data_IF_097222494224
#
_entry.id   IF_097222494224
#
_cell.length_a   1.000
_cell.length_b   1.000
_cell.length_c   1.000
_cell.angle_alpha   90.00
_cell.angle_beta   90.00
_cell.angle_gamma   90.00
#
_symmetry.space_group_name_H-M   'P 1'
#
loop_
_entity.id
_entity.type
_entity.pdbx_description
1 polymer ?
#
# COMPACT_ATOMS: atom_id res chain seq x y z
N UNK A 1 -37.28 -66.67 19.46
CA UNK A 1 -37.40 -65.45 20.77
C UNK A 1 -35.97 -65.01 20.74
N UNK A 2 -35.89 -63.84 20.53
CA UNK A 2 -34.46 -63.41 20.28
C UNK A 2 -35.08 -61.71 21.04
N UNK A 3 -34.37 -61.84 22.03
CA UNK A 3 -34.84 -60.30 22.77
C UNK A 3 -33.77 -59.16 22.78
N UNK A 4 -33.89 -58.31 21.37
CA UNK A 4 -33.17 -57.04 22.00
C UNK A 4 -33.76 -55.95 22.43
N UNK A 5 -33.17 -55.63 23.72
CA UNK A 5 -33.30 -54.72 24.34
C UNK A 5 -33.53 -53.20 23.63
N UNK A 6 -34.94 -52.62 23.95
CA UNK A 6 -35.31 -51.27 23.71
C UNK A 6 -34.64 -49.97 24.56
N UNK A 7 -33.45 -49.31 24.52
CA UNK A 7 -33.22 -48.21 25.19
C UNK A 7 -33.55 -47.29 24.56
N UNK A 8 -34.60 -45.99 24.95
CA UNK A 8 -34.78 -44.95 24.25
C UNK A 8 -34.08 -44.04 23.53
N UNK A 9 -34.00 -43.39 22.54
CA UNK A 9 -33.42 -42.52 21.64
C UNK A 9 -33.83 -40.99 21.81
N UNK A 10 -33.15 -40.73 23.19
CA UNK A 10 -32.82 -39.54 24.01
C UNK A 10 -32.49 -38.73 22.71
N UNK A 11 -33.07 -38.01 21.37
CA UNK A 11 -32.35 -37.26 20.55
C UNK A 11 -32.29 -35.66 21.66
N UNK A 12 -31.39 -35.90 21.91
CA UNK A 12 -30.53 -34.45 22.33
C UNK A 12 -30.96 -33.19 21.48
N UNK A 13 -31.61 -32.51 22.31
CA UNK A 13 -32.02 -31.49 20.86
C UNK A 13 -30.78 -30.48 20.98
N UNK A 14 -29.55 -30.44 20.24
CA UNK A 14 -29.05 -29.52 20.26
C UNK A 14 -29.52 -27.80 20.00
N UNK A 15 -29.37 -27.08 21.11
CA UNK A 15 -29.98 -25.93 20.84
C UNK A 15 -29.67 -25.39 19.71
N UNK A 16 -31.08 -24.63 19.42
CA UNK A 16 -30.86 -24.06 17.99
C UNK A 16 -29.62 -22.81 18.30
N UNK A 17 -29.05 -22.89 16.67
CA UNK A 17 -27.97 -21.98 16.98
C UNK A 17 -28.64 -20.85 16.48
N UNK A 18 -28.13 -19.59 17.50
CA UNK A 18 -28.79 -18.13 17.09
C UNK A 18 -28.52 -17.95 15.61
N UNK A 19 -29.55 -17.22 15.41
CA UNK A 19 -29.82 -17.11 13.77
C UNK A 19 -28.74 -15.83 13.59
N UNK A 20 -27.86 -15.97 12.42
CA UNK A 20 -27.35 -15.02 11.80
C UNK A 20 -27.61 -13.57 11.84
N UNK A 21 -27.08 -12.85 13.28
CA UNK A 21 -27.26 -11.53 13.61
C UNK A 21 -27.86 -10.82 12.40
N UNK A 22 -28.62 -9.79 12.15
CA UNK A 22 -28.84 -9.15 10.46
C UNK A 22 -27.55 -8.44 9.89
N UNK A 23 -26.72 -8.90 8.85
CA UNK A 23 -25.51 -7.77 9.16
C UNK A 23 -26.19 -6.21 8.61
N UNK A 24 -25.55 -5.77 9.96
CA UNK A 24 -26.12 -4.49 9.61
C UNK A 24 -25.71 -3.83 9.08
N UNK A 25 -25.92 -4.11 7.55
CA UNK A 25 -25.60 -3.23 5.94
C UNK A 25 -26.48 -2.00 5.79
N UNK A 26 -27.17 -1.41 6.71
CA UNK A 26 -27.42 0.33 7.09
C UNK A 26 -26.55 1.32 7.11
N UNK A 27 -26.87 2.16 7.97
CA UNK A 27 -25.96 3.64 8.03
C UNK A 27 -25.10 3.24 8.92
N UNK A 28 -24.96 2.31 10.00
CA UNK A 28 -23.53 1.70 10.81
C UNK A 28 -22.46 1.48 9.74
N UNK A 29 -22.52 0.06 9.04
CA UNK A 29 -21.48 -0.38 8.47
C UNK A 29 -21.12 0.72 7.30
N UNK A 30 -21.84 1.86 7.01
CA UNK A 30 -21.17 3.10 5.95
C UNK A 30 -20.61 3.95 7.46
N UNK A 31 -20.49 4.08 8.43
CA UNK A 31 -20.17 4.72 9.34
C UNK A 31 -18.48 3.81 9.35
N UNK A 32 -18.40 2.73 9.81
CA UNK A 32 -17.72 2.30 10.18
C UNK A 32 -16.18 1.94 8.76
N UNK A 33 -17.17 1.75 7.41
CA UNK A 33 -16.03 2.48 6.37
C UNK A 33 -15.51 3.96 6.61
N UNK A 34 -16.60 4.43 6.58
CA UNK A 34 -16.05 6.30 6.42
C UNK A 34 -14.80 6.38 7.63
N UNK A 35 -14.84 5.93 8.97
CA UNK A 35 -13.39 5.41 9.87
C UNK A 35 -12.15 4.72 9.03
N UNK A 36 -12.27 3.40 8.64
CA UNK A 36 -11.48 3.41 8.03
C UNK A 36 -10.98 3.89 6.46
N UNK A 37 -11.48 4.26 6.10
CA UNK A 37 -11.29 5.38 5.29
C UNK A 37 -10.53 6.20 5.42
N UNK A 38 -10.84 7.16 6.70
CA UNK A 38 -9.92 7.88 7.78
C UNK A 38 -8.90 7.65 8.24
N UNK A 39 -8.81 6.86 8.34
CA UNK A 39 -7.74 5.37 8.88
C UNK A 39 -6.60 5.53 7.85
N UNK A 40 -7.06 4.97 7.10
CA UNK A 40 -6.43 5.15 5.58
C UNK A 40 -5.57 5.91 4.80
N UNK A 41 -6.17 6.79 4.74
CA UNK A 41 -5.81 8.49 4.28
C UNK A 41 -4.73 9.32 5.36
N UNK A 42 -5.22 8.91 6.74
CA UNK A 42 -3.96 9.37 7.60
C UNK A 42 -2.42 8.47 7.12
N UNK A 43 -2.57 7.33 6.98
CA UNK A 43 -1.19 6.56 6.66
C UNK A 43 -0.90 6.30 5.02
N UNK A 44 -1.60 7.27 4.35
CA UNK A 44 -0.77 7.71 3.16
C UNK A 44 -0.60 9.27 3.41
N UNK A 45 -0.80 10.01 4.31
CA UNK A 45 -0.69 11.62 4.82
C UNK A 45 0.79 11.32 5.64
N UNK A 46 1.23 10.21 6.30
CA UNK A 46 2.08 9.80 6.74
C UNK A 46 3.61 9.18 6.01
N UNK A 47 2.95 8.69 5.35
CA UNK A 47 4.33 7.93 4.50
C UNK A 47 4.06 9.07 2.85
N UNK A 48 3.75 10.41 3.27
CA UNK A 48 4.34 11.28 2.03
C UNK A 48 4.77 12.47 2.93
N UNK A 49 4.87 12.43 4.30
CA UNK A 49 5.38 13.80 4.71
C UNK A 49 6.54 13.69 4.72
N UNK A 50 7.16 12.26 4.57
CA UNK A 50 9.19 12.61 4.73
C UNK A 50 9.39 13.16 3.62
N UNK A 51 8.49 12.77 2.06
CA UNK A 51 9.57 12.87 0.63
C UNK A 51 8.81 14.71 0.67
N UNK A 52 8.32 15.38 1.18
CA UNK A 52 8.37 16.83 1.79
C UNK A 52 9.53 17.59 2.89
N UNK A 53 9.87 16.78 3.67
CA UNK A 53 10.66 17.18 4.52
C UNK A 53 12.15 16.75 3.95
N UNK A 54 12.45 16.58 3.14
CA UNK A 54 13.70 15.53 2.61
C UNK A 54 14.88 16.81 2.75
N UNK A 55 14.48 18.47 2.28
CA UNK A 55 15.60 19.06 1.88
C UNK A 55 15.67 19.76 3.30
N UNK A 56 14.97 19.93 4.47
CA UNK A 56 14.53 20.22 5.96
C UNK A 56 15.75 19.25 6.72
N UNK A 57 15.43 18.09 6.71
CA UNK A 57 15.71 17.04 7.19
C UNK A 57 17.06 17.09 7.09
N UNK A 58 17.75 16.85 5.66
CA UNK A 58 18.93 16.92 5.51
C UNK A 58 19.47 18.06 6.01
N UNK A 59 19.03 19.43 5.94
CA UNK A 59 19.91 20.32 6.29
C UNK A 59 20.23 20.53 7.91
N UNK A 60 19.74 19.92 8.49
CA UNK A 60 19.74 19.65 10.30
C UNK A 60 20.25 18.27 10.58
N UNK A 61 19.93 17.21 10.30
CA UNK A 61 20.81 16.41 10.46
C UNK A 61 21.77 15.84 9.75
N UNK A 62 22.15 16.44 8.08
CA UNK A 62 23.26 16.38 7.77
C UNK A 62 23.61 14.77 7.47
N UNK A 63 22.20 14.17 6.77
CA UNK A 63 22.29 13.08 6.06
C UNK A 63 21.89 12.85 4.35
N UNK A 64 22.61 12.05 3.86
CA UNK A 64 23.10 11.69 2.43
C UNK A 64 21.34 11.26 1.83
N UNK A 65 21.50 11.48 0.40
CA UNK A 65 20.50 11.13 -0.50
C UNK A 65 19.85 9.84 -0.27
N UNK A 66 21.10 8.51 -0.18
CA UNK A 66 20.87 7.24 0.37
C UNK A 66 20.60 7.11 1.50
N UNK A 67 20.67 7.78 2.54
CA UNK A 67 20.40 7.80 3.98
C UNK A 67 18.73 8.04 4.27
N UNK A 68 18.82 9.11 3.10
CA UNK A 68 17.05 9.59 2.85
C UNK A 68 16.02 8.09 1.92
N UNK A 69 16.38 7.84 1.09
CA UNK A 69 16.24 6.80 0.34
C UNK A 69 15.51 5.42 1.11
N UNK A 70 17.22 5.24 1.79
CA UNK A 70 16.55 3.80 3.34
C UNK A 70 15.53 4.41 3.96
N UNK A 71 15.59 5.53 4.79
CA UNK A 71 14.25 6.13 5.61
C UNK A 71 12.95 5.75 4.52
N UNK A 72 12.96 6.91 3.41
CA UNK A 72 11.26 6.67 2.71
C UNK A 72 11.32 5.02 2.06
N UNK A 73 11.97 4.26 2.31
CA UNK A 73 11.92 2.90 1.01
C UNK A 73 12.05 1.88 2.22
N UNK A 74 13.29 1.62 2.87
CA UNK A 74 13.62 0.02 3.66
C UNK A 74 13.30 0.53 4.70
N UNK A 75 13.32 1.11 5.54
CA UNK A 75 13.38 1.63 7.14
C UNK A 75 11.37 1.22 7.30
N UNK A 76 10.64 1.46 6.71
CA UNK A 76 9.18 0.67 6.62
C UNK A 76 9.33 0.02 5.73
N UNK A 77 9.02 -0.29 4.92
CA UNK A 77 9.12 -1.68 3.96
C UNK A 77 9.12 -2.88 4.70
N UNK A 78 10.54 -2.90 5.49
CA UNK A 78 10.92 -4.39 5.55
C UNK A 78 9.83 -4.58 7.26
N UNK A 79 9.63 -3.72 8.19
CA UNK A 79 8.76 -4.27 9.32
C UNK A 79 7.32 -3.87 8.96
N UNK A 80 6.94 -2.90 7.76
CA UNK A 80 5.67 -3.35 7.13
C UNK A 80 4.85 -4.44 6.43
N UNK A 81 5.78 -4.74 5.65
CA UNK A 81 5.84 -6.06 4.81
C UNK A 81 5.38 -7.31 5.61
N UNK A 82 6.64 -7.44 6.72
CA UNK A 82 6.90 -8.97 7.27
C UNK A 82 6.11 -9.10 8.79
N UNK A 83 5.87 -7.41 9.34
CA UNK A 83 4.45 -7.83 10.63
C UNK A 83 3.01 -7.73 9.87
N UNK A 84 3.08 -7.61 8.28
CA UNK A 84 1.31 -8.19 7.85
C UNK A 84 0.61 -9.31 8.33
N UNK A 85 1.97 -10.15 8.33
CA UNK A 85 1.87 -11.64 8.69
C UNK A 85 1.23 -11.77 9.78
N UNK A 86 2.11 -11.62 11.11
CA UNK A 86 1.33 -11.41 12.32
C UNK A 86 0.74 -10.47 12.66
N UNK A 87 0.57 -9.28 12.27
CA UNK A 87 -1.09 -8.59 12.73
C UNK A 87 -2.16 -9.24 11.78
N UNK A 88 -2.23 -10.07 11.02
CA UNK A 88 -3.21 -10.61 10.11
C UNK A 88 -3.53 -11.99 11.34
N UNK A 89 -2.67 -12.53 12.02
CA UNK A 89 -2.41 -13.69 12.80
C UNK A 89 -3.69 -12.88 14.06
N UNK A 90 -2.80 -12.25 15.00
CA UNK A 90 -3.48 -11.25 16.00
C UNK A 90 -4.65 -10.80 15.59
N UNK A 91 -4.90 -10.11 14.28
CA UNK A 91 -6.39 -9.97 13.34
C UNK A 91 -7.65 -11.11 14.09
N UNK A 92 -7.05 -12.02 13.76
CA UNK A 92 -8.20 -13.10 13.44
C UNK A 92 -8.42 -14.03 15.10
N UNK A 93 -7.17 -13.29 16.05
CA UNK A 93 -7.55 -14.02 17.35
C UNK A 93 -7.86 -13.24 18.02
N UNK A 94 -7.74 -12.11 18.33
CA UNK A 94 -8.34 -11.15 19.10
C UNK A 94 -9.06 -9.94 18.79
N UNK A 95 -9.32 -9.09 20.07
CA UNK A 95 -10.24 -7.95 19.36
C UNK A 95 -9.89 -7.02 18.42
N UNK A 96 -10.28 -6.94 17.22
CA UNK A 96 -9.46 -6.55 15.89
C UNK A 96 -9.88 -4.76 16.45
N UNK A 97 -11.21 -4.21 16.58
CA UNK A 97 -11.01 -2.96 16.39
C UNK A 97 -10.17 -2.26 17.89
N UNK A 98 -9.70 -3.27 19.13
CA UNK A 98 -8.81 -2.99 20.10
C UNK A 98 -6.98 -2.89 19.52
N UNK A 99 -6.85 -3.95 18.73
CA UNK A 99 -5.73 -3.88 18.08
C UNK A 99 -5.61 -3.20 16.91
N UNK A 100 -6.56 -2.50 16.48
CA UNK A 100 -6.51 -1.37 15.15
C UNK A 100 -6.44 -0.14 15.78
N UNK A 101 -7.26 0.41 16.78
CA UNK A 101 -6.95 1.64 17.52
C UNK A 101 -5.51 1.54 18.38
N UNK A 102 -4.97 0.25 19.21
CA UNK A 102 -3.56 0.90 19.84
C UNK A 102 -2.83 0.71 18.50
N UNK A 103 -2.65 -0.16 17.33
CA UNK A 103 -1.47 -0.02 16.62
C UNK A 103 -2.34 1.38 15.56
N UNK A 104 -3.05 1.86 15.36
CA UNK A 104 -3.00 3.70 15.18
C UNK A 104 -1.94 4.53 16.16
N UNK A 105 -2.84 4.09 17.23
CA UNK A 105 -1.78 5.31 18.36
C UNK A 105 -0.88 4.94 18.82
N UNK A 106 0.16 3.50 18.29
CA UNK A 106 1.46 3.23 18.57
C UNK A 106 1.86 3.85 17.45
N UNK A 107 1.55 3.90 16.25
CA UNK A 107 1.89 4.56 14.77
C UNK A 107 1.78 5.93 15.24
N UNK A 108 0.96 6.63 15.69
CA UNK A 108 1.22 7.56 15.58
C UNK A 108 1.75 8.77 16.95
N UNK A 109 2.36 7.33 17.45
CA UNK A 109 3.61 7.98 18.69
C UNK A 109 4.91 7.67 18.40
N UNK A 110 5.36 6.82 16.73
CA UNK A 110 6.28 6.43 16.46
C UNK A 110 6.63 7.60 15.05
N UNK A 111 5.25 8.49 14.40
CA UNK A 111 5.40 9.62 13.49
C UNK A 111 5.89 10.44 14.74
N UNK A 112 5.47 10.65 15.82
CA UNK A 112 5.73 11.96 17.04
C UNK A 112 7.12 11.66 17.02
N UNK A 113 7.82 10.29 17.34
CA UNK A 113 9.24 10.02 17.53
C UNK A 113 9.91 10.29 16.70
N UNK A 114 9.65 10.44 15.06
CA UNK A 114 10.20 10.76 13.84
C UNK A 114 10.39 12.46 13.89
N UNK A 115 9.69 12.80 14.84
CA UNK A 115 9.64 14.86 14.69
C UNK A 115 10.73 14.76 16.07
N UNK A 116 10.63 14.26 16.86
CA UNK A 116 11.81 14.21 18.38
C UNK A 116 13.01 13.59 17.64
N UNK A 117 13.66 13.33 16.53
CA UNK A 117 14.60 12.01 16.14
C UNK A 117 15.72 13.41 15.88
N UNK A 118 17.13 13.19 16.25
CA UNK A 118 18.30 14.01 15.84
C UNK A 118 19.44 13.36 15.34
N UNK A 119 19.07 11.91 14.92
CA UNK A 119 20.21 11.30 14.38
C UNK A 119 19.23 10.42 13.26
N UNK A 120 20.16 9.91 11.97
CA UNK A 120 19.92 9.43 11.00
C UNK A 120 19.30 7.61 11.27
N UNK A 121 20.14 7.11 12.72
CA UNK A 121 19.29 5.63 13.52
C UNK A 121 18.13 5.89 13.85
N UNK A 122 18.23 7.31 15.16
CA UNK A 122 16.62 7.37 15.92
C UNK A 122 15.78 7.33 14.67
N UNK A 123 15.76 8.20 13.84
CA UNK A 123 14.58 8.52 12.70
C UNK A 123 14.68 7.34 11.92
N UNK A 124 15.56 6.40 11.92
CA UNK A 124 15.08 4.73 10.94
C UNK A 124 14.63 4.32 12.14
N UNK A 125 15.28 3.84 13.48
CA UNK A 125 14.10 3.33 13.98
C UNK A 125 12.74 3.68 14.36
N UNK A 126 12.28 4.92 14.24
CA UNK A 126 10.86 5.39 14.26
C UNK A 126 10.25 4.91 13.21
N UNK A 127 11.25 5.25 11.97
CA UNK A 127 10.06 4.50 10.91
C UNK A 127 9.97 3.16 10.78
N UNK A 128 10.95 2.82 11.48
CA UNK A 128 10.30 1.27 11.71
C UNK A 128 9.19 1.03 12.52
N UNK A 129 9.28 1.32 13.60
CA UNK A 129 7.95 1.60 14.23
C UNK A 129 6.74 2.22 13.32
N UNK A 130 6.45 3.27 12.98
CA UNK A 130 5.58 3.33 12.04
C UNK A 130 4.83 1.99 11.16
N UNK A 131 6.37 1.65 10.61
CA UNK A 131 5.50 0.54 9.58
C UNK A 131 5.07 -0.80 10.66
N UNK A 132 5.68 -1.05 11.72
CA UNK A 132 5.07 -1.71 12.53
C UNK A 132 3.25 -2.02 12.45
N UNK A 133 3.18 -0.26 13.14
CA UNK A 133 1.57 0.01 13.61
C UNK A 133 1.00 0.21 12.12
N UNK A 134 1.12 0.57 11.24
CA UNK A 134 0.71 0.35 9.93
C UNK A 134 0.31 -1.10 9.64
N UNK A 135 0.96 -1.70 9.75
CA UNK A 135 1.06 -3.03 9.01
C UNK A 135 -0.14 -3.93 9.38
N UNK A 136 -1.05 -3.46 10.52
CA UNK A 136 -2.18 -3.58 10.94
C UNK A 136 -3.36 -2.99 10.22
N UNK A 137 -3.42 -2.17 10.02
CA UNK A 137 -4.48 -1.90 9.55
C UNK A 137 -5.41 -2.54 8.16
N UNK A 138 -4.54 -2.58 7.30
CA UNK A 138 -5.18 -3.79 6.18
C UNK A 138 -6.37 -4.66 6.48
N UNK A 139 -5.51 -5.92 7.39
CA UNK A 139 -6.20 -6.89 7.80
C UNK A 139 -7.33 -6.44 8.27
N UNK A 140 -7.41 -5.56 9.91
CA UNK A 140 -8.18 -5.46 10.39
C UNK A 140 -9.32 -4.72 9.86
N UNK A 141 -8.92 -3.79 9.03
CA UNK A 141 -10.92 -2.71 7.64
C UNK A 141 -10.72 -4.08 6.95
N UNK A 142 -10.11 -5.12 6.35
CA UNK A 142 -10.64 -6.18 5.61
C UNK A 142 -11.61 -6.92 6.26
N UNK A 143 -11.14 -7.59 7.54
CA UNK A 143 -11.69 -8.46 8.26
C UNK A 143 -13.46 -7.66 9.11
N UNK A 144 -12.91 -6.56 9.69
CA UNK A 144 -13.58 -5.44 10.20
C UNK A 144 -15.11 -5.36 8.75
N UNK A 145 -14.81 -5.03 7.75
CA UNK A 145 -15.97 -4.76 6.34
C UNK A 145 -16.54 -5.85 5.99
N UNK A 146 -15.51 -7.14 6.01
CA UNK A 146 -16.26 -8.48 5.49
C UNK A 146 -17.41 -9.02 6.60
N UNK A 147 -17.91 -8.25 8.01
CA UNK A 147 -18.47 -8.91 8.99
C UNK A 147 -19.40 -7.67 9.17
N UNK A 148 -19.31 -6.36 8.89
CA UNK A 148 -20.72 -5.83 8.64
C UNK A 148 -21.18 -5.61 7.68
N UNK A 149 -20.58 -6.27 6.30
CA UNK A 149 -21.31 -6.26 4.96
C UNK A 149 -21.84 -7.80 4.16
N UNK A 150 -23.22 -7.84 3.56
CA UNK A 150 -23.40 -9.14 3.31
C UNK A 150 -22.36 -9.01 1.65
N UNK A 151 -22.43 -10.36 0.76
CA UNK A 151 -21.75 -10.75 0.02
C UNK A 151 -22.03 -9.87 -1.48
N UNK A 152 -23.17 -9.37 -1.62
CA UNK A 152 -23.58 -8.85 -2.30
C UNK A 152 -22.91 -7.05 -2.41
N UNK A 153 -22.77 -6.57 -0.74
CA UNK A 153 -22.56 -5.38 -0.77
C UNK A 153 -21.09 -5.11 -0.36
N UNK A 154 -20.62 -6.17 -0.28
CA UNK A 154 -18.60 -6.27 0.29
C UNK A 154 -17.84 -5.83 -1.05
N UNK A 155 -17.77 -6.12 -1.70
CA UNK A 155 -17.17 -5.68 -3.00
C UNK A 155 -17.11 -3.96 -3.14
N UNK A 156 -18.81 -3.40 -3.14
CA UNK A 156 -18.74 -1.78 -2.79
C UNK A 156 -18.09 -1.12 -1.96
N UNK A 157 -17.64 -2.05 -0.53
CA UNK A 157 -17.41 -1.71 0.69
C UNK A 157 -15.91 -1.67 0.63
N UNK A 158 -15.45 -2.80 0.16
CA UNK A 158 -13.80 -3.05 -0.18
C UNK A 158 -12.97 -1.80 -1.02
N UNK A 159 -13.99 -1.36 -2.11
CA UNK A 159 -13.89 -0.72 -3.34
C UNK A 159 -14.09 1.04 -2.64
N UNK A 160 -14.99 1.08 -1.72
CA UNK A 160 -15.15 3.08 -0.96
C UNK A 160 -13.62 2.42 -0.04
N UNK A 161 -13.15 1.63 0.46
CA UNK A 161 -12.06 1.63 1.48
C UNK A 161 -11.03 2.02 0.60
N UNK A 162 -10.73 1.29 -0.39
CA UNK A 162 -9.46 1.12 -1.49
C UNK A 162 -9.68 2.28 -2.11
N UNK A 163 -10.22 3.26 -1.69
CA UNK A 163 -10.40 4.53 -2.84
C UNK A 163 -9.51 5.50 -1.33
N UNK A 164 -9.47 5.50 -0.21
CA UNK A 164 -8.79 5.95 1.02
C UNK A 164 -7.41 5.96 0.79
N UNK A 165 -6.79 4.95 -0.06
CA UNK A 165 -5.43 5.59 -0.89
C UNK A 165 -4.86 6.11 -1.64
N UNK A 166 -5.65 6.41 -2.67
CA UNK A 166 -5.63 7.42 -3.75
C UNK A 166 -5.68 8.93 -3.35
N UNK A 167 -6.91 8.68 -2.66
CA UNK A 167 -7.50 10.53 -1.97
C UNK A 167 -6.42 10.21 -0.96
N UNK A 168 -6.11 9.31 -0.08
CA UNK A 168 -4.78 9.59 1.22
C UNK A 168 -3.69 10.16 -0.30
N UNK A 169 -3.24 9.51 -0.74
CA UNK A 169 -1.72 9.94 -1.23
C UNK A 169 -2.29 11.48 -2.24
N UNK A 170 -3.23 11.99 -2.65
CA UNK A 170 -3.60 13.51 -3.19
C UNK A 170 -3.63 14.14 -2.30
N UNK A 171 -4.52 13.79 -1.20
CA UNK A 171 -4.44 14.72 0.31
C UNK A 171 -3.01 15.04 0.61
N UNK A 172 -2.40 13.66 0.77
CA UNK A 172 -1.08 13.91 1.54
C UNK A 172 -0.41 15.22 1.10
N UNK A 173 0.06 15.24 -0.37
CA UNK A 173 0.52 16.01 -0.90
C UNK A 173 0.09 17.64 -0.29
N UNK A 174 -1.01 17.76 -0.89
CA UNK A 174 -1.73 18.95 0.04
C UNK A 174 -1.71 19.51 1.54
N UNK A 175 -2.25 18.65 2.10
CA UNK A 175 -2.13 18.09 3.48
C UNK A 175 -0.32 18.85 4.19
N UNK A 176 0.19 17.78 3.24
CA UNK A 176 1.83 18.33 3.77
C UNK A 176 2.28 19.23 3.65
N UNK A 177 2.20 20.11 3.03
CA UNK A 177 2.65 20.87 2.50
C UNK A 177 1.86 22.28 3.50
N UNK A 178 0.46 21.78 3.46
CA UNK A 178 -0.03 22.43 4.81
C UNK A 178 0.75 22.48 6.17
N UNK A 179 1.15 21.37 6.56
CA UNK A 179 1.51 20.83 8.04
C UNK A 179 2.61 21.99 7.64
N UNK A 180 3.85 21.38 6.73
CA UNK A 180 5.14 22.49 6.78
C UNK A 180 4.76 23.53 6.78
N UNK A 181 4.10 24.10 6.01
CA UNK A 181 3.35 25.79 5.90
C UNK A 181 3.22 26.36 7.62
N UNK A 182 2.40 25.88 8.39
CA UNK A 182 1.93 25.63 9.74
C UNK A 182 3.38 25.63 10.75
N UNK A 183 3.99 24.95 10.13
CA UNK A 183 4.76 24.28 11.39
C UNK A 183 5.54 25.23 11.87
N UNK A 184 5.96 26.26 11.29
CA UNK A 184 7.15 27.33 11.43
C UNK A 184 6.22 28.40 12.31
N UNK A 185 5.20 28.65 11.63
CA UNK A 185 4.25 29.48 13.13
C UNK A 185 3.39 28.93 14.15
N UNK A 186 3.50 27.56 14.12
CA UNK A 186 3.14 26.56 15.33
C UNK A 186 3.96 26.45 16.48
N UNK A 187 5.67 26.03 15.89
CA UNK A 187 6.95 26.58 16.69
C UNK A 187 6.97 27.99 17.28
N UNK A 188 6.60 28.79 16.63
CA UNK A 188 6.48 30.28 17.56
C UNK A 188 5.20 30.80 18.02
N UNK A 189 4.42 30.13 18.02
CA UNK A 189 3.07 30.40 18.97
C UNK A 189 2.80 29.39 19.96
N UNK A 190 3.30 28.32 20.13
CA UNK A 190 3.17 26.98 20.95
C UNK A 190 4.36 26.80 21.87
N UNK A 191 3.63 26.85 23.28
CA UNK A 191 5.09 26.99 24.23
C UNK A 191 5.57 25.81 24.29
N UNK A 192 5.19 24.35 23.51
CA UNK A 192 5.99 23.20 23.76
C UNK A 192 6.33 22.84 22.91
N UNK A 193 6.42 23.52 21.66
CA UNK A 193 7.00 23.36 20.48
C UNK A 193 8.14 24.14 20.35
N UNK A 194 8.19 24.89 20.85
CA UNK A 194 9.21 26.41 21.45
C UNK A 194 10.43 25.62 21.60
N UNK A 195 11.79 25.74 20.67
CA UNK A 195 13.29 25.06 20.01
C UNK A 195 13.31 23.90 19.16
N UNK A 196 11.51 23.44 18.26
CA UNK A 196 11.88 22.61 17.45
C UNK A 196 11.97 23.05 16.26
N UNK A 197 12.60 22.43 15.49
CA UNK A 197 13.03 22.91 13.85
C UNK A 197 11.07 22.65 13.14
N UNK A 198 10.66 23.58 12.82
CA UNK A 198 9.49 23.36 11.49
C UNK A 198 9.11 21.95 10.68
N UNK A 199 10.16 21.06 10.74
CA UNK A 199 9.98 20.34 10.01
C UNK A 199 9.88 18.85 11.08
N UNK A 200 10.33 19.18 12.16
CA UNK A 200 9.69 18.35 13.19
C UNK A 200 8.43 18.64 14.02
N UNK A 201 8.16 19.71 13.73
CA UNK A 201 6.63 20.51 14.32
C UNK A 201 5.59 19.44 13.33
N UNK A 202 6.18 19.16 12.13
CA UNK A 202 4.89 19.19 10.88
C UNK A 202 4.79 18.12 11.22
N UNK A 203 6.23 16.80 11.54
CA UNK A 203 5.39 15.67 12.53
C UNK A 203 4.41 15.66 13.10
N UNK A 204 4.50 16.19 14.35
CA UNK A 204 3.94 16.53 15.69
C UNK A 204 2.22 16.79 14.48
N UNK A 205 2.24 17.51 13.71
CA UNK A 205 0.58 17.94 13.46
C UNK A 205 0.09 17.41 12.35
N UNK A 206 0.98 16.41 11.81
CA UNK A 206 0.57 15.34 10.92
C UNK A 206 0.19 13.95 12.31
N UNK A 207 0.71 13.48 13.03
CA UNK A 207 0.14 12.53 13.77
C UNK A 207 -1.19 12.82 15.05
N UNK A 208 -0.96 14.02 15.17
CA UNK A 208 -2.53 14.45 15.87
C UNK A 208 -3.69 13.93 15.40
N UNK A 209 -4.20 14.63 14.35
CA UNK A 209 -5.67 13.67 13.93
C UNK A 209 -5.60 12.12 13.90
N UNK A 210 -4.56 11.36 13.86
CA UNK A 210 -4.16 9.95 13.99
C UNK A 210 -4.81 9.47 15.16
N UNK A 211 -4.74 10.15 16.51
CA UNK A 211 -5.11 9.84 17.83
C UNK A 211 -6.16 9.89 17.72
N UNK A 212 -7.21 11.21 17.29
CA UNK A 212 -8.53 11.41 17.02
C UNK A 212 -9.04 10.40 16.56
N UNK A 213 -8.71 9.71 15.32
CA UNK A 213 -9.53 8.53 14.41
C UNK A 213 -8.78 7.44 15.50
N UNK A 214 -8.10 7.12 16.73
CA UNK A 214 -7.93 6.24 17.15
C UNK A 214 -8.73 5.92 18.09
N UNK A 215 -9.48 7.25 18.75
CA UNK A 215 -10.44 6.95 19.37
C UNK A 215 -11.38 6.82 18.84
N UNK A 216 -11.59 6.99 17.45
CA UNK A 216 -13.04 7.01 16.95
C UNK A 216 -12.85 5.80 16.02
N UNK A 217 -11.53 4.96 15.61
CA UNK A 217 -11.97 3.61 15.92
C UNK A 217 -12.60 2.85 16.92
N UNK A 218 -12.40 3.11 18.30
CA UNK A 218 -12.76 2.32 20.00
C UNK A 218 -14.69 2.43 19.85
N UNK A 219 -15.12 3.88 19.01
CA UNK A 219 -16.91 3.56 19.00
C UNK A 219 -17.47 2.78 17.94
N UNK A 220 -15.89 1.84 16.89
CA UNK A 220 -16.85 0.81 16.07
C UNK A 220 -17.40 -0.24 17.18
N UNK A 221 -17.94 -1.04 16.94
CA UNK A 221 -18.54 -1.97 17.62
C UNK A 221 -17.47 -3.76 16.99
N UNK A 222 -17.12 -4.42 17.88
CA UNK A 222 -16.79 -5.71 17.41
C UNK A 222 -17.39 -6.46 17.08
N UNK A 223 -17.79 -6.99 15.83
CA UNK A 223 -18.75 -7.73 15.64
C UNK A 223 -18.40 -9.31 15.94
N UNK A 224 -19.34 -9.80 16.10
CA UNK A 224 -19.41 -12.13 16.63
C UNK A 224 -18.72 -12.04 15.15
N UNK A 225 -17.75 -12.98 15.30
CA UNK A 225 -16.96 -13.65 14.02
C UNK A 225 -17.98 -14.85 13.57
N UNK A 226 -18.28 -14.85 12.26
CA UNK A 226 -18.40 -15.70 11.24
C UNK A 226 -17.53 -16.63 10.85
N UNK A 227 -17.03 -17.73 11.53
CA UNK A 227 -16.23 -18.80 11.49
C UNK A 227 -14.70 -18.61 11.06
N UNK A 228 -13.74 -18.66 11.70
CA UNK A 228 -12.62 -18.93 11.64
C UNK A 228 -12.03 -19.85 10.47
N UNK A 229 -11.60 -18.81 9.30
CA UNK A 229 -11.29 -20.16 8.38
C UNK A 229 -10.30 -21.23 8.73
N UNK A 230 -11.13 -22.19 8.44
CA UNK A 230 -9.59 -23.60 8.90
C UNK A 230 -8.44 -23.46 8.37
N UNK A 231 -7.37 -23.58 9.60
CA UNK A 231 -6.32 -23.83 9.77
C UNK A 231 -6.14 -25.03 8.84
N UNK A 232 -5.53 -24.74 7.08
CA UNK A 232 -4.74 -26.07 6.47
C UNK A 232 -3.39 -26.07 6.54
N UNK A 233 -2.59 -27.32 6.84
CA UNK A 233 -1.32 -27.34 7.19
C UNK A 233 -0.28 -26.59 6.57
N UNK A 234 1.04 -26.26 6.76
CA UNK A 234 2.31 -25.71 6.11
C UNK A 234 2.51 -26.98 5.06
N UNK A 235 2.21 -27.93 4.89
CA UNK A 235 2.44 -28.54 3.79
C UNK A 235 1.79 -28.65 2.27
N UNK A 236 0.64 -28.57 2.29
CA UNK A 236 -0.42 -27.57 1.30
C UNK A 236 0.01 -26.81 0.99
N UNK A 237 1.07 -25.86 1.69
CA UNK A 237 1.08 -24.22 1.01
C UNK A 237 2.19 -24.49 0.33
N UNK A 238 3.15 -25.15 0.81
CA UNK A 238 4.79 -25.56 0.00
C UNK A 238 4.13 -26.66 -1.57
N UNK A 239 3.59 -27.62 -1.18
CA UNK A 239 2.99 -27.91 -2.48
C UNK A 239 2.42 -27.36 -3.57
N UNK A 240 1.57 -26.34 -3.28
CA UNK A 240 1.04 -25.70 -4.30
C UNK A 240 2.57 -24.96 -4.80
N UNK A 241 3.14 -23.84 -3.76
CA UNK A 241 4.19 -23.15 -4.44
C UNK A 241 5.78 -23.93 -5.22
N UNK A 242 5.93 -25.01 -4.98
CA UNK A 242 7.06 -25.65 -5.01
C UNK A 242 7.08 -25.34 -6.72
N UNK A 243 5.72 -26.05 -7.14
CA UNK A 243 5.38 -26.15 -8.81
C UNK A 243 5.49 -25.20 -9.84
N UNK A 244 4.91 -24.20 -8.83
CA UNK A 244 5.11 -22.64 -9.57
C UNK A 244 5.61 -21.50 -9.30
N UNK A 245 7.09 -22.09 -8.50
CA UNK A 245 8.13 -21.10 -8.55
C UNK A 245 8.35 -20.33 -9.27
N UNK A 246 8.95 -20.81 -10.51
CA UNK A 246 9.29 -19.77 -11.72
C UNK A 246 8.28 -18.90 -11.83
N UNK A 247 6.76 -19.12 -12.34
CA UNK A 247 6.03 -17.98 -12.12
C UNK A 247 5.84 -16.99 -11.49
N UNK A 248 5.92 -17.41 -9.90
CA UNK A 248 6.06 -16.86 -8.60
C UNK A 248 7.31 -15.81 -8.26
N UNK A 249 9.01 -16.71 -8.58
CA UNK A 249 9.55 -15.12 -9.08
C UNK A 249 9.65 -14.37 -10.07
N UNK A 250 8.95 -14.82 -10.83
CA UNK A 250 9.11 -13.38 -12.10
C UNK A 250 7.82 -12.33 -11.70
N UNK A 251 6.53 -13.28 -11.07
CA UNK A 251 5.20 -12.31 -10.34
C UNK A 251 6.14 -11.68 -9.91
N UNK A 252 6.53 -11.59 -8.52
CA UNK A 252 6.79 -10.87 -7.48
C UNK A 252 8.22 -10.11 -7.70
N UNK A 253 9.53 -10.60 -9.09
CA UNK A 253 10.32 -10.05 -9.62
C UNK A 253 9.08 -8.51 -10.21
N UNK A 254 8.84 -8.80 -11.10
CA UNK A 254 8.14 -7.94 -11.82
C UNK A 254 7.03 -7.04 -11.34
N UNK A 255 6.05 -7.47 -10.52
CA UNK A 255 5.27 -6.80 -10.42
C UNK A 255 5.60 -5.55 -8.64
N UNK A 256 6.64 -6.34 -8.33
CA UNK A 256 7.55 -5.52 -7.31
C UNK A 256 8.32 -4.17 -7.69
N UNK A 257 9.38 -5.25 -8.84
CA UNK A 257 10.18 -3.65 -9.30
C UNK A 257 8.98 -2.64 -9.96
N UNK A 258 7.69 -2.97 -10.98
CA UNK A 258 6.83 -1.63 -11.16
C UNK A 258 6.23 -1.45 -9.79
N UNK A 259 6.11 -1.84 -8.83
CA UNK A 259 5.70 -0.89 -7.40
C UNK A 259 6.49 -0.53 -6.96
N UNK A 260 8.09 0.00 -7.37
CA UNK A 260 9.17 0.30 -7.15
C UNK A 260 9.59 1.51 -7.73
N UNK A 261 9.09 1.39 -8.75
CA UNK A 261 8.74 2.64 -9.93
C UNK A 261 7.69 3.81 -9.28
N UNK A 262 6.50 2.67 -9.08
CA UNK A 262 5.84 4.00 -8.23
C UNK A 262 6.30 4.94 -6.91
N UNK A 263 7.10 3.72 -6.23
CA UNK A 263 7.34 4.30 -4.67
C UNK A 263 8.79 5.26 -5.39
N UNK A 264 9.59 5.13 -6.07
CA UNK A 264 10.64 6.06 -6.36
C UNK A 264 10.23 7.01 -6.58
N UNK A 265 9.14 7.12 -7.77
CA UNK A 265 8.64 8.53 -7.99
C UNK A 265 7.44 9.33 -6.58
N UNK A 266 6.95 8.72 -6.27
CA UNK A 266 6.36 9.22 -4.89
C UNK A 266 7.15 9.58 -3.87
N UNK A 267 8.29 9.25 -3.84
CA UNK A 267 9.18 9.78 -2.93
C UNK A 267 10.29 10.94 -3.09
N UNK A 268 10.58 11.09 -4.60
CA UNK A 268 11.65 11.81 -5.01
C UNK A 268 11.18 13.10 -6.23
N UNK A 269 9.65 12.63 -6.36
CA UNK A 269 8.91 13.70 -7.79
C UNK A 269 9.15 14.69 -7.00
N UNK A 270 8.40 15.34 -5.09
CA UNK A 270 8.51 16.36 -4.87
C UNK A 270 9.91 17.27 -4.66
N UNK A 271 11.05 16.60 -4.12
CA UNK A 271 12.08 17.44 -4.15
C UNK A 271 13.01 17.37 -5.19
N UNK A 272 12.38 16.92 -6.58
CA UNK A 272 13.34 16.92 -8.06
C UNK A 272 12.46 17.95 -8.47
N UNK A 273 11.35 18.28 -8.20
CA UNK A 273 11.13 19.58 -8.60
C UNK A 273 11.56 20.65 -7.97
N UNK A 274 11.49 21.02 -6.70
CA UNK A 274 11.94 21.61 -5.90
C UNK A 274 13.49 21.88 -6.22
N UNK A 275 14.05 21.04 -6.49
CA UNK A 275 15.92 20.88 -6.95
C UNK A 275 16.19 21.67 -7.82
N UNK A 276 15.49 20.98 -9.04
CA UNK A 276 15.40 20.86 -10.45
C UNK A 276 14.92 21.83 -11.65
N UNK A 277 13.67 22.51 -10.85
CA UNK A 277 13.14 23.70 -11.23
C UNK A 277 12.77 24.76 -10.36
N UNK A 278 13.17 24.71 -8.88
CA UNK A 278 13.21 25.90 -7.98
C UNK A 278 11.46 26.46 -7.91
N UNK A 279 11.10 25.11 -8.09
CA UNK A 279 9.14 25.31 -7.32
C UNK A 279 9.22 25.39 -5.61
N UNK A 280 8.15 26.52 -5.43
CA UNK A 280 7.35 26.37 -4.45
C UNK A 280 7.06 24.76 -3.32
N UNK A 281 7.56 24.34 -2.34
CA UNK A 281 6.77 22.98 -1.89
C UNK A 281 5.27 23.50 -2.46
N UNK A 282 4.64 24.00 -1.68
CA UNK A 282 2.93 24.61 -1.97
C UNK A 282 2.59 24.19 -3.34
N UNK A 283 3.03 25.18 -4.51
CA UNK A 283 3.02 24.77 -5.64
C UNK A 283 3.48 23.30 -6.15
N UNK A 284 4.42 22.71 -5.98
CA UNK A 284 4.63 20.87 -6.40
C UNK A 284 3.59 20.42 -5.59
N UNK A 285 3.45 20.73 -4.36
CA UNK A 285 2.21 20.17 -4.24
C UNK A 285 0.95 19.59 -4.19
N UNK A 286 0.11 21.36 -4.54
CA UNK A 286 -1.00 21.53 -5.74
C UNK A 286 -0.97 20.89 -6.12
N UNK A 287 -0.44 20.93 -7.75
CA UNK A 287 -0.50 20.15 -8.59
C UNK A 287 -0.36 18.38 -8.72
N UNK A 288 1.10 18.21 -7.75
CA UNK A 288 1.26 16.79 -7.86
C UNK A 288 -0.10 16.43 -6.84
N UNK A 289 -0.85 16.58 -6.23
CA UNK A 289 -2.02 16.44 -5.46
C UNK A 289 -3.30 16.18 -6.08
N UNK A 290 -3.24 17.27 -7.14
CA UNK A 290 -4.59 17.34 -8.13
C UNK A 290 -4.16 16.09 -8.89
N UNK A 291 -3.34 16.36 -9.55
CA UNK A 291 -2.73 15.10 -10.33
C UNK A 291 -2.79 13.83 -9.98
N UNK A 292 -2.70 13.10 -8.80
CA UNK A 292 -3.02 11.93 -8.28
C UNK A 292 -4.56 11.75 -7.86
N UNK A 293 -5.03 12.91 -6.97
CA UNK A 293 -6.69 12.62 -6.91
C UNK A 293 -7.55 12.55 -8.30
N UNK A 294 -6.97 13.03 -9.16
CA UNK A 294 -7.61 12.58 -10.78
C UNK A 294 -6.79 11.75 -11.28
N UNK A 295 -5.60 11.95 -11.63
CA UNK A 295 -4.89 10.30 -12.52
C UNK A 295 -5.15 9.45 -11.78
N UNK A 296 -4.48 9.63 -10.50
CA UNK A 296 -4.50 8.14 -9.62
C UNK A 296 -5.55 7.48 -9.48
N UNK A 297 -7.02 8.04 -9.14
CA UNK A 297 -8.42 7.42 -9.19
C UNK A 297 -8.56 6.88 -10.42
N UNK A 298 -8.40 7.91 -11.36
CA UNK A 298 -8.79 7.30 -12.50
C UNK A 298 -7.86 6.04 -13.63
N UNK A 299 -7.15 5.41 -13.16
CA UNK A 299 -6.15 4.78 -13.39
C UNK A 299 -6.51 3.71 -13.11
N UNK A 300 -6.60 3.34 -11.74
CA UNK A 300 -6.95 2.80 -10.80
C UNK A 300 -8.07 2.01 -11.30
N UNK A 301 -9.34 2.65 -12.03
CA UNK A 301 -10.57 2.31 -12.53
C UNK A 301 -10.14 1.63 -14.29
N UNK A 302 -8.84 1.98 -14.74
CA UNK A 302 -9.02 2.01 -16.16
C UNK A 302 -8.21 0.81 -16.05
N UNK A 303 -7.16 0.34 -15.04
CA UNK A 303 -6.44 -1.16 -14.96
C UNK A 303 -7.59 -2.08 -15.02
N UNK A 304 -8.00 -2.15 -14.61
CA UNK A 304 -9.24 -3.27 -13.90
C UNK A 304 -10.26 -3.83 -15.13
N UNK A 305 -10.71 -2.57 -16.26
CA UNK A 305 -11.68 -2.29 -16.76
C UNK A 305 -10.83 -3.11 -18.17
N UNK A 306 -9.30 -2.40 -18.53
CA UNK A 306 -8.31 -2.77 -19.67
C UNK A 306 -8.45 -4.16 -19.43
N UNK A 307 -8.20 -4.98 -18.42
CA UNK A 307 -7.71 -6.48 -18.12
C UNK A 307 -8.88 -7.01 -18.15
N UNK A 308 -10.21 -6.99 -18.17
CA UNK A 308 -11.49 -7.24 -18.89
C UNK A 308 -11.54 -7.48 -19.70
N UNK A 309 -11.45 -6.24 -20.90
CA UNK A 309 -11.20 -5.85 -22.29
C UNK A 309 -10.27 -6.30 -22.90
N UNK A 310 -9.24 -6.83 -22.54
CA UNK A 310 -8.27 -7.43 -22.81
C UNK A 310 -8.03 -9.43 -23.06
N UNK A 311 -8.82 -9.94 -21.37
CA UNK A 311 -9.38 -11.07 -21.28
C UNK A 311 -10.17 -11.44 -22.27
N UNK A 312 -11.18 -10.84 -23.14
CA UNK A 312 -11.69 -11.42 -24.12
C UNK A 312 -10.95 -11.88 -25.60
N UNK A 313 -9.41 -11.86 -24.84
CA UNK A 313 -8.72 -12.66 -26.17
C UNK A 313 -7.46 -12.91 -25.79
N UNK A 314 -7.15 -12.69 -24.47
CA UNK A 314 -5.81 -13.43 -23.89
C UNK A 314 -6.12 -13.62 -22.38
N UNK A 315 -6.05 -14.96 -22.24
CA UNK A 315 -6.25 -15.12 -20.69
C UNK A 315 -5.09 -15.04 -19.37
N UNK A 316 -4.12 -14.74 -20.11
CA UNK A 316 -3.14 -13.77 -19.37
C UNK A 316 -3.26 -12.38 -19.04
N UNK A 317 -4.42 -11.89 -19.56
CA UNK A 317 -4.83 -10.06 -19.87
C UNK A 317 -3.74 -9.79 -18.87
N UNK A 318 -4.40 -10.06 -17.73
CA UNK A 318 -3.90 -9.27 -15.87
C UNK A 318 -2.61 -9.11 -16.17
N UNK A 319 -1.51 -10.35 -16.24
CA UNK A 319 -0.09 -9.64 -16.15
C UNK A 319 0.57 -9.41 -17.30
N UNK A 320 0.14 -9.25 -18.45
CA UNK A 320 0.07 -9.41 -19.76
C UNK A 320 -0.05 -7.55 -19.85
N UNK A 321 -1.03 -6.91 -19.40
CA UNK A 321 -1.12 -5.62 -19.29
C UNK A 321 -0.53 -5.29 -18.64
N UNK A 322 0.03 -5.60 -16.86
CA UNK A 322 0.71 -5.07 -16.28
C UNK A 322 2.47 -5.12 -17.31
N UNK A 323 2.79 -5.84 -17.98
CA UNK A 323 3.82 -5.83 -18.32
C UNK A 323 4.30 -4.76 -19.88
N UNK A 324 3.01 -4.45 -20.54
CA UNK A 324 2.31 -3.73 -21.31
C UNK A 324 3.41 -2.41 -20.24
N UNK A 325 2.03 -1.68 -19.64
CA UNK A 325 2.36 -0.69 -18.67
C UNK A 325 3.55 -0.46 -18.47
N UNK A 326 4.36 -1.34 -17.60
CA UNK A 326 5.62 -1.23 -17.41
C UNK A 326 7.00 -0.86 -18.70
N UNK A 327 6.61 -1.23 -19.99
CA UNK A 327 7.29 -1.28 -20.96
C UNK A 327 7.06 0.63 -21.51
N UNK A 328 5.70 0.50 -21.22
CA UNK A 328 5.18 2.26 -22.01
C UNK A 328 5.79 2.80 -21.03
N UNK A 329 5.85 2.60 -19.64
CA UNK A 329 6.28 3.87 -18.28
C UNK A 329 7.61 3.73 -18.25
N UNK A 330 8.89 3.12 -18.73
CA UNK A 330 10.10 3.08 -18.90
C UNK A 330 10.39 4.62 -19.62
N UNK A 331 10.32 4.62 -21.21
CA UNK A 331 10.59 5.84 -21.73
C UNK A 331 10.03 7.10 -21.50
N UNK A 332 8.52 6.92 -20.66
CA UNK A 332 8.03 8.29 -19.77
C UNK A 332 8.59 8.62 -19.12
N UNK A 333 9.67 7.77 -18.06
CA UNK A 333 10.92 7.87 -17.27
C UNK A 333 11.52 8.55 -17.38
N UNK A 334 12.36 8.22 -18.71
CA UNK A 334 13.36 8.78 -19.42
C UNK A 334 13.23 9.50 -19.69
N UNK A 335 12.24 10.28 -20.67
CA UNK A 335 11.86 11.58 -21.25
C UNK A 335 11.70 12.74 -20.30
N UNK A 336 11.08 12.13 -19.08
CA UNK A 336 10.75 13.21 -18.26
C UNK A 336 11.78 13.57 -17.57
N UNK A 337 13.06 13.04 -17.55
CA UNK A 337 14.11 13.45 -17.07
C UNK A 337 15.34 14.48 -17.91
N UNK A 338 14.96 14.60 -19.27
CA UNK A 338 15.09 15.21 -20.15
C UNK A 338 14.21 16.67 -20.00
N UNK A 339 13.19 16.93 -19.57
CA UNK A 339 12.24 17.90 -19.68
C UNK A 339 12.84 19.29 -19.27
N UNK A 340 13.16 20.21 -19.95
CA UNK A 340 13.95 21.42 -19.58
C UNK A 340 13.17 22.60 -19.12
N UNK A 341 11.55 22.14 -18.72
CA UNK A 341 10.76 23.07 -17.74
C UNK A 341 9.61 22.13 -17.30
N UNK A 342 9.39 22.72 -15.87
CA UNK A 342 8.29 21.99 -15.10
C UNK A 342 7.35 21.66 -15.42
N UNK A 343 6.57 22.32 -16.57
CA UNK A 343 5.35 21.97 -17.11
C UNK A 343 5.03 20.97 -17.15
N UNK A 344 6.41 20.77 -18.66
CA UNK A 344 6.82 20.02 -20.00
C UNK A 344 6.89 18.66 -18.67
N UNK A 345 7.52 18.46 -17.84
CA UNK A 345 8.00 17.18 -17.09
C UNK A 345 6.14 16.94 -16.32
N UNK A 346 5.75 17.92 -15.67
CA UNK A 346 4.20 17.77 -15.14
C UNK A 346 3.17 17.02 -16.45
N UNK A 347 3.14 17.09 -17.71
CA UNK A 347 2.50 17.03 -18.59
C UNK A 347 2.96 15.35 -18.70
N UNK A 348 4.24 15.17 -18.67
CA UNK A 348 4.93 13.45 -18.61
C UNK A 348 4.49 12.50 -17.62
N UNK A 349 4.44 13.43 -16.39
CA UNK A 349 3.91 12.37 -15.42
C UNK A 349 2.52 12.57 -14.94
N UNK A 350 1.37 13.04 -16.06
CA UNK A 350 0.51 13.03 -15.74
C UNK A 350 -0.09 11.41 -16.14
N UNK A 351 0.19 10.94 -17.21
CA UNK A 351 0.23 9.90 -18.26
C UNK A 351 0.94 8.65 -17.28
N UNK A 352 2.28 9.09 -16.96
CA UNK A 352 2.88 8.01 -15.82
C UNK A 352 1.83 7.62 -14.83
N UNK A 353 1.24 8.80 -13.70
CA UNK A 353 0.41 8.78 -12.73
C UNK A 353 -0.94 7.58 -13.21
N UNK A 354 -1.49 7.90 -14.11
CA UNK A 354 -2.60 7.20 -14.48
C UNK A 354 -2.41 5.82 -14.42
N UNK A 355 -1.26 5.33 -15.51
CA UNK A 355 -0.53 4.16 -15.82
C UNK A 355 -0.06 3.33 -14.84
N UNK A 356 0.76 4.46 -13.58
CA UNK A 356 1.35 3.25 -12.60
C UNK A 356 0.39 3.01 -11.48
N UNK A 357 -0.73 3.70 -11.39
CA UNK A 357 -1.94 3.48 -10.53
C UNK A 357 -2.84 2.31 -11.34
N UNK A 358 -2.77 2.02 -12.60
CA UNK A 358 -3.80 1.20 -13.42
C UNK A 358 -3.38 0.02 -13.10
N UNK A 359 -2.28 -0.37 -12.62
CA UNK A 359 -1.45 -1.37 -12.75
C UNK A 359 -1.96 -2.38 -10.84
N UNK A 360 -2.15 -1.03 -9.83
CA UNK A 360 -2.29 -2.00 -8.40
C UNK A 360 -3.44 -2.77 -8.40
N UNK A 361 -4.28 -3.01 -9.52
CA UNK A 361 -5.28 -4.14 -9.31
C UNK A 361 -4.73 -5.26 -9.85
N UNK A 362 -4.10 -5.23 -10.79
CA UNK A 362 -3.59 -6.03 -11.62
C UNK A 362 -3.02 -7.07 -11.08
N UNK A 363 -1.87 -7.28 -10.27
CA UNK A 363 -1.11 -7.92 -9.41
C UNK A 363 -1.59 -8.81 -8.72
N UNK A 364 -2.61 -8.37 -8.00
CA UNK A 364 -3.44 -9.30 -6.50
C UNK A 364 -4.50 -9.80 -7.22
N UNK A 365 -5.43 -9.57 -8.58
CA UNK A 365 -6.11 -10.47 -9.43
C UNK A 365 -5.31 -11.69 -9.87
N UNK A 366 -4.29 -11.17 -10.77
CA UNK A 366 -3.19 -12.39 -11.29
C UNK A 366 -2.99 -13.71 -10.14
N UNK A 367 -2.43 -13.31 -9.08
CA UNK A 367 -2.39 -14.47 -8.08
C UNK A 367 -3.95 -14.89 -7.48
N UNK A 368 -4.90 -13.88 -7.39
CA UNK A 368 -6.03 -14.70 -6.82
C UNK A 368 -6.18 -15.58 -8.01
N UNK A 369 -6.50 -15.83 -9.41
CA UNK A 369 -6.94 -16.06 -10.38
C UNK A 369 -6.71 -17.31 -10.22
N UNK A 370 -4.85 -17.87 -9.77
CA UNK A 370 -4.41 -18.84 -10.00
C UNK A 370 -4.66 -19.88 -8.68
N UNK A 371 -5.21 -19.18 -7.69
CA UNK A 371 -4.99 -19.21 -6.02
C UNK A 371 -6.60 -20.19 -5.49
N UNK A 372 -6.18 -21.56 -4.95
CA UNK A 372 -7.20 -22.43 -4.47
C UNK A 372 -8.08 -21.56 -3.12
N UNK A 373 -9.25 -21.16 -3.31
CA UNK A 373 -9.83 -20.78 -2.12
C UNK A 373 -9.10 -21.34 -0.50
N UNK A 374 -8.78 -22.60 -0.52
CA UNK A 374 -8.07 -22.75 1.28
C UNK A 374 -6.76 -21.96 0.96
N UNK A 375 -6.27 -21.87 0.18
CA UNK A 375 -4.62 -21.18 0.45
C UNK A 375 -4.54 -20.01 -0.23
N UNK A 376 -5.80 -19.23 -0.47
CA UNK A 376 -6.43 -17.68 -0.77
C UNK A 376 -5.62 -16.77 -0.10
N UNK A 377 -5.92 -17.26 1.13
CA UNK A 377 -5.22 -15.81 1.99
C UNK A 377 -3.81 -15.45 2.25
N UNK A 378 -3.08 -16.89 2.56
CA UNK A 378 -1.62 -17.35 2.59
C UNK A 378 -0.76 -17.03 1.41
N UNK A 379 -1.35 -17.30 0.35
CA UNK A 379 -0.52 -16.95 -0.77
C UNK A 379 -0.44 -16.03 -1.12
N UNK A 380 -1.80 -15.04 -1.00
CA UNK A 380 -1.64 -13.41 -1.47
C UNK A 380 -0.98 -12.99 -0.30
N UNK A 381 -0.85 -13.11 0.79
CA UNK A 381 -0.12 -12.30 2.16
C UNK A 381 1.29 -12.68 1.64
N UNK A 382 1.93 -13.68 1.51
CA UNK A 382 3.25 -13.99 1.37
C UNK A 382 3.46 -13.44 -0.07
N UNK A 383 2.77 -13.14 -1.50
CA UNK A 383 3.20 -12.70 -2.27
C UNK A 383 3.13 -10.81 -1.98
N UNK A 384 2.00 -10.69 -1.52
CA UNK A 384 2.34 -8.76 -1.14
C UNK A 384 2.75 -8.65 -0.28
N UNK A 385 3.40 -9.89 0.96
CA UNK A 385 4.61 -9.24 1.46
C UNK A 385 5.96 -9.11 1.03
N UNK A 386 6.20 -9.86 -0.20
CA UNK A 386 7.35 -9.87 -1.45
C UNK A 386 7.39 -8.94 -2.08
N UNK A 387 6.40 -8.49 -2.62
CA UNK A 387 5.95 -7.45 -3.71
C UNK A 387 6.13 -6.04 -2.96
N UNK A 388 5.92 -6.04 -1.49
CA UNK A 388 5.90 -4.56 -0.97
C UNK A 388 7.55 -4.53 -0.91
N UNK A 389 8.20 -5.55 -0.12
CA UNK A 389 9.39 -5.61 0.14
C UNK A 389 10.08 -4.77 -0.95
N UNK A 390 10.12 -5.19 -2.35
CA UNK A 390 10.73 -4.66 -3.35
C UNK A 390 10.41 -3.46 -4.22
N UNK A 391 8.91 -3.09 -3.97
CA UNK A 391 8.24 -2.12 -4.34
C UNK A 391 8.83 -0.79 -3.74
N UNK A 392 8.48 -0.98 -2.26
CA UNK A 392 8.79 -0.03 -1.04
C UNK A 392 10.30 0.24 -1.45
N UNK A 393 11.14 -0.54 -1.17
CA UNK A 393 12.42 -0.51 -1.07
C UNK A 393 13.41 -0.16 -1.61
N UNK A 394 13.10 -1.16 -3.10
CA UNK A 394 14.39 -1.05 -4.53
C UNK A 394 14.70 0.39 -4.82
N UNK A 395 13.16 1.04 -5.40
CA UNK A 395 12.51 2.35 -5.69
C UNK A 395 13.66 3.30 -5.29
N UNK A 396 13.43 3.84 -4.12
CA UNK A 396 13.73 5.36 -3.81
C UNK A 396 15.73 5.18 -3.54
N UNK A 397 16.15 4.15 -3.08
CA UNK A 397 17.27 3.55 -2.87
C UNK A 397 17.82 3.51 -4.57
N UNK A 398 17.37 2.95 -5.35
CA UNK A 398 18.34 3.08 -6.59
C UNK A 398 18.39 4.57 -6.65
N UNK A 399 17.28 5.57 -6.88
CA UNK A 399 17.15 6.62 -7.22
C UNK A 399 18.41 7.58 -6.69
N UNK A 400 18.39 6.60 -5.48
CA UNK A 400 19.71 8.13 -4.50
C UNK A 400 20.86 7.34 -4.83
N UNK A 401 21.03 6.20 -4.95
CA UNK A 401 22.28 5.94 -5.33
C UNK A 401 22.79 6.21 -6.97
N UNK A 402 21.80 6.33 -7.58
CA UNK A 402 22.48 7.14 -9.37
C UNK A 402 22.73 8.15 -8.61
N UNK A 403 21.82 9.06 -7.73
CA UNK A 403 21.99 10.37 -7.59
C UNK A 403 23.50 10.65 -6.67
N UNK A 404 23.26 10.08 -6.02
CA UNK A 404 24.86 10.24 -4.88
C UNK A 404 26.43 10.01 -5.55
N UNK A 405 26.22 8.22 -6.50
CA UNK A 405 27.13 8.09 -6.51
C UNK A 405 27.38 8.07 -8.35
N UNK A 406 26.38 7.60 -9.01
CA UNK A 406 27.28 7.66 -10.41
C UNK A 406 27.07 9.28 -11.13
N UNK A 407 26.41 10.71 -10.83
CA UNK A 407 25.99 11.45 -11.15
C UNK A 407 26.63 12.84 -9.54
N UNK A 408 27.22 12.38 -8.13
CA UNK A 408 27.95 12.48 -7.52
C UNK A 408 27.29 14.17 -7.49
N UNK A 409 26.00 14.68 -7.70
CA UNK A 409 25.38 16.52 -7.30
C UNK A 409 24.01 16.07 -7.47
N UNK A 410 23.48 16.46 -6.26
CA UNK A 410 21.91 16.53 -5.77
C UNK A 410 21.16 17.04 -7.01
N UNK A 411 21.35 18.10 -7.44
CA UNK A 411 21.36 18.92 -8.56
C UNK A 411 20.90 18.01 -9.89
N UNK A 412 21.12 16.77 -10.04
CA UNK A 412 20.82 15.41 -11.14
C UNK A 412 20.00 14.39 -10.34
N UNK A 413 18.97 14.50 -9.44
CA UNK A 413 18.48 13.68 -8.77
C UNK A 413 17.38 13.30 -10.03
N UNK A 414 16.56 14.37 -10.93
CA UNK A 414 15.92 14.29 -11.91
C UNK A 414 16.89 12.86 -12.64
N UNK A 415 17.43 13.58 -12.89
CA UNK A 415 18.45 11.91 -14.16
C UNK A 415 18.11 10.67 -13.01
N UNK A 416 18.79 10.78 -11.72
CA UNK A 416 18.48 9.52 -10.85
C UNK A 416 17.12 9.19 -11.03
N UNK A 417 16.37 9.87 -10.55
CA UNK A 417 14.48 9.56 -11.27
C UNK A 417 14.54 8.67 -12.33
N UNK A 418 14.94 9.76 -13.70
CA UNK A 418 14.64 9.17 -14.84
C UNK A 418 14.79 7.83 -15.19
N UNK A 419 16.31 7.68 -14.79
CA UNK A 419 17.46 6.84 -15.33
C UNK A 419 16.91 5.82 -14.48
N UNK A 420 16.94 5.41 -13.06
CA UNK A 420 16.73 4.47 -12.21
C UNK A 420 15.09 3.53 -12.34
N UNK A 421 14.46 4.74 -12.34
CA UNK A 421 13.03 4.74 -12.83
C UNK A 421 12.71 3.77 -14.15
N UNK A 422 13.05 4.21 -14.98
CA UNK A 422 13.29 3.69 -16.67
C UNK A 422 14.12 2.13 -16.48
N UNK A 423 14.82 2.36 -16.04
CA UNK A 423 15.76 0.80 -15.42
C UNK A 423 14.90 -0.17 -14.68
N UNK A 424 14.52 0.49 -13.71
CA UNK A 424 13.54 -0.98 -13.28
C UNK A 424 12.03 -0.90 -13.61
N UNK A 425 11.20 -0.14 -14.28
CA UNK A 425 10.23 -0.71 -15.13
C UNK A 425 10.36 -1.03 -16.83
N UNK A 426 11.60 -1.05 -17.00
CA UNK A 426 11.94 -2.24 -18.22
C UNK A 426 12.34 -3.33 -18.01
N UNK A 427 13.16 -3.69 -17.20
CA UNK A 427 13.18 -4.87 -16.38
C UNK A 427 12.06 -5.11 -15.51
N UNK A 428 10.97 -4.78 -15.12
CA UNK A 428 9.76 -5.33 -14.76
C UNK A 428 8.96 -5.47 -15.83
N UNK A 429 8.91 -5.10 -16.95
CA UNK A 429 8.44 -5.21 -17.86
C UNK A 429 8.66 -6.70 -18.90
N UNK A 430 9.74 -6.56 -18.77
CA UNK A 430 10.43 -7.90 -19.40
C UNK A 430 10.57 -9.12 -18.75
N UNK A 431 10.47 -9.15 -17.10
CA UNK A 431 10.33 -10.03 -16.24
C UNK A 431 9.13 -10.57 -16.45
N UNK A 432 8.32 -9.64 -16.72
CA UNK A 432 6.50 -9.62 -16.94
C UNK A 432 6.25 -10.55 -17.93
N UNK A 433 6.89 -9.75 -19.29
CA UNK A 433 6.79 -11.12 -20.31
C UNK A 433 6.97 -12.34 -20.43
N UNK A 434 8.46 -12.39 -20.02
CA UNK A 434 9.32 -13.52 -19.99
C UNK A 434 8.18 -14.32 -19.04
N UNK A 435 7.77 -14.01 -17.99
CA UNK A 435 6.82 -14.78 -17.19
C UNK A 435 5.60 -15.20 -17.04
N UNK A 436 4.65 -14.57 -18.79
CA UNK A 436 3.78 -14.98 -19.16
C UNK A 436 3.69 -16.55 -19.76
N UNK A 437 4.26 -17.01 -20.61
CA UNK A 437 4.81 -18.27 -20.77
C UNK A 437 4.18 -19.45 -19.34
N UNK A 438 4.79 -18.89 -18.03
CA UNK A 438 4.80 -19.70 -17.00
C UNK A 438 3.54 -19.50 -16.60
N UNK A 439 2.64 -18.19 -16.56
CA UNK A 439 1.58 -18.14 -16.12
C UNK A 439 0.27 -18.79 -16.60
N UNK A 440 0.13 -18.53 -18.16
CA UNK A 440 -0.48 -18.95 -19.10
C UNK A 440 -0.60 -21.07 -18.16
N UNK A 441 0.90 -21.38 -18.53
CA UNK A 441 0.29 -22.92 -18.25
C UNK A 441 -0.27 -23.19 -16.50
N UNK A 442 -0.32 -22.23 -15.41
CA UNK A 442 -0.76 -22.34 -14.48
C UNK A 442 -2.17 -21.93 -14.73
N UNK A 443 -2.36 -21.41 -14.89
CA UNK A 443 -4.05 -20.79 -15.81
C UNK A 443 -4.81 -22.05 -15.82
N UNK A 444 -3.90 -22.84 -16.82
CA UNK A 444 -4.76 -24.15 -17.51
C UNK A 444 -4.87 -25.51 -16.19
N UNK A 445 -4.23 -25.01 -15.64
CA UNK A 445 -3.99 -26.09 -14.83
C UNK A 445 -4.63 -25.72 -13.45
N UNK A 446 -5.28 -24.34 -13.14
CA UNK A 446 -6.14 -24.04 -12.07
C UNK A 446 -7.70 -24.74 -12.35
N UNK A 447 -8.18 -25.32 -11.00
CA UNK A 447 -9.43 -25.88 -11.31
C UNK A 447 -10.41 -25.24 -11.86
N UNK A 448 -11.29 -25.16 -12.49
CA UNK A 448 -12.44 -25.19 -13.66
C UNK A 448 -12.42 -23.49 -13.00
N UNK A 449 -12.09 -22.49 -13.99
CA UNK A 449 -12.40 -21.10 -14.62
C UNK A 449 -12.99 -21.35 -15.37
N UNK A 450 -14.00 -22.32 -15.97
CA UNK A 450 -15.35 -22.15 -16.90
C UNK A 450 -16.31 -22.06 -16.17
N UNK A 451 -17.10 -22.56 -14.85
CA UNK A 451 -17.80 -21.68 -13.85
C UNK A 451 -18.20 -20.01 -13.93
N UNK A 452 -16.59 -19.40 -13.90
CA UNK A 452 -16.66 -18.18 -13.27
C UNK A 452 -17.18 -17.08 -14.10
N UNK A 453 -16.84 -17.21 -16.15
CA UNK A 453 -16.89 -16.67 -16.80
C UNK A 453 -18.38 -17.35 -17.95
N UNK A 454 -19.18 -17.63 -17.92
CA UNK A 454 -20.36 -17.49 -17.88
C UNK A 454 -21.40 -17.73 -17.22
#
# INVERSE_FOLDING_TARGET
MDRRAELPAMAMALPARPGPLPANTGRYGWYVVGVLVLAYIAAFLDRQILSLLVGPIKRDIGISDVQIGLLQGLAFAIFYSTCILPAGWLVDRFNRRNILAMALAIWCLMTIACGLSRSFPELFMARMGVGIGEAVLGPAAFSLISNYFAKDRLPLAISVYSIGGSLGAGLAYIFGAFAEQMAAPATAALPFLQGFAPWQAAFFIVAAPGFAISLLILTIREPVRLRAAGAHGGPALRAFLSPRRRFLAHYCLGIGLLTSVSYANMAWIPAMFERSYGWATADTARWLGLMMLVFGTAGILAGGMGAIRLSRHHADATLRLAAIIALILAPICLVAAIAGNPYLSLALYVPFTFLSTSFVSLGPTAIQLITPDALRGRVNGLALMLVNIIGISVGPLVVALLTDHLFGREAMLRWGLGIGSGLLSLTAGLCLLTGLSAYRRVLRDAPDTEEAYR
#
